data_IF_561097068465
#
_entry.id   IF_561097068465
#
_cell.length_a   1.000
_cell.length_b   1.000
_cell.length_c   1.000
_cell.angle_alpha   90.00
_cell.angle_beta   90.00
_cell.angle_gamma   90.00
#
_symmetry.space_group_name_H-M   'P 1'
#
loop_
_entity.id
_entity.type
_entity.pdbx_description
1 polymer ?
#
# COMPACT_ATOMS: atom_id res chain seq x y z
N UNK A 1 -21.72 -16.97 -31.69
CA UNK A 1 -21.77 -17.80 -29.80
C UNK A 1 -20.23 -17.47 -29.52
N UNK A 2 -19.81 -16.28 -29.10
CA UNK A 2 -18.28 -16.95 -28.06
C UNK A 2 -18.29 -17.11 -26.92
N UNK A 3 -17.89 -18.39 -26.93
CA UNK A 3 -17.51 -19.21 -26.28
C UNK A 3 -16.54 -18.44 -24.84
N UNK A 4 -16.54 -17.67 -23.88
CA UNK A 4 -15.59 -17.33 -23.49
C UNK A 4 -15.51 -17.79 -22.43
N UNK A 5 -14.43 -19.08 -22.52
CA UNK A 5 -13.33 -19.64 -22.13
C UNK A 5 -12.78 -19.23 -20.90
N UNK A 6 -13.81 -18.85 -19.59
CA UNK A 6 -13.27 -18.66 -18.32
C UNK A 6 -12.25 -20.06 -17.80
N UNK A 7 -11.24 -19.61 -17.86
CA UNK A 7 -9.86 -20.53 -17.01
C UNK A 7 -10.30 -20.86 -15.58
N UNK A 8 -9.95 -22.50 -15.69
CA UNK A 8 -10.42 -23.35 -14.39
C UNK A 8 -9.85 -22.60 -13.01
N UNK A 9 -10.17 -22.99 -12.00
CA UNK A 9 -9.30 -22.79 -10.50
C UNK A 9 -8.42 -23.33 -10.43
N UNK A 10 -8.46 -25.04 -11.18
CA UNK A 10 -7.27 -25.65 -11.59
C UNK A 10 -6.11 -25.24 -12.16
N UNK A 11 -6.68 -24.34 -13.25
CA UNK A 11 -5.34 -24.17 -14.50
C UNK A 11 -5.15 -22.57 -13.93
N UNK A 12 -5.55 -21.85 -13.15
CA UNK A 12 -4.93 -20.60 -12.52
C UNK A 12 -4.06 -21.16 -11.15
N UNK A 13 -3.79 -22.47 -10.69
CA UNK A 13 -2.86 -22.68 -9.51
C UNK A 13 -2.11 -23.15 -10.08
N UNK A 14 -1.75 -24.03 -11.15
CA UNK A 14 -1.46 -24.37 -12.61
C UNK A 14 -0.22 -22.75 -12.91
N UNK A 15 -0.95 -22.14 -12.97
CA UNK A 15 -0.04 -20.98 -13.75
C UNK A 15 0.15 -19.86 -12.72
N UNK A 16 -0.33 -20.07 -11.57
CA UNK A 16 0.65 -19.65 -10.37
C UNK A 16 1.86 -20.33 -9.62
N UNK A 17 2.14 -21.76 -10.10
CA UNK A 17 2.96 -22.88 -9.42
C UNK A 17 4.32 -22.10 -10.61
N UNK A 18 3.65 -21.64 -12.00
CA UNK A 18 4.42 -21.85 -12.93
C UNK A 18 5.36 -20.18 -13.17
N UNK A 19 4.83 -19.63 -12.55
CA UNK A 19 5.02 -18.34 -11.86
C UNK A 19 5.80 -17.50 -11.39
N UNK A 20 6.04 -19.01 -9.94
CA UNK A 20 6.98 -18.68 -9.16
C UNK A 20 8.52 -19.33 -9.35
N UNK A 21 8.47 -19.92 -10.54
CA UNK A 21 9.60 -20.70 -10.79
C UNK A 21 10.28 -20.34 -12.14
N UNK A 22 11.56 -19.80 -12.04
CA UNK A 22 12.29 -19.35 -13.19
C UNK A 22 12.62 -20.88 -14.34
N UNK A 23 12.72 -21.69 -14.06
CA UNK A 23 12.90 -23.08 -14.09
C UNK A 23 12.20 -23.65 -14.68
N UNK A 24 11.79 -24.61 -16.33
CA UNK A 24 11.02 -24.83 -16.44
C UNK A 24 10.31 -26.25 -15.77
N UNK A 25 8.59 -26.42 -15.49
CA UNK A 25 8.19 -27.42 -14.47
C UNK A 25 7.84 -28.47 -15.30
N UNK A 26 7.79 -29.90 -14.56
CA UNK A 26 7.59 -30.93 -14.59
C UNK A 26 5.76 -31.19 -14.62
N UNK A 27 5.26 -31.96 -15.05
CA UNK A 27 4.16 -32.49 -14.33
C UNK A 27 3.81 -32.86 -12.85
N UNK A 28 5.06 -33.93 -12.52
CA UNK A 28 5.35 -34.05 -11.41
C UNK A 28 5.42 -33.45 -9.82
N UNK A 29 6.16 -32.22 -10.51
CA UNK A 29 6.43 -31.23 -9.44
C UNK A 29 5.16 -30.23 -9.87
N UNK A 30 5.00 -30.08 -10.43
CA UNK A 30 3.37 -29.28 -10.63
C UNK A 30 2.42 -30.13 -9.53
N UNK A 31 1.74 -31.20 -9.64
CA UNK A 31 1.21 -31.90 -8.87
C UNK A 31 1.65 -31.68 -7.30
N UNK A 32 2.93 -32.00 -6.79
CA UNK A 32 3.14 -31.79 -5.57
C UNK A 32 3.11 -30.55 -5.15
N UNK A 33 3.05 -30.07 -5.63
CA UNK A 33 2.70 -28.21 -5.42
C UNK A 33 1.56 -27.99 -5.37
N UNK A 34 0.78 -28.52 -6.56
CA UNK A 34 -0.77 -28.32 -6.50
C UNK A 34 -1.40 -29.09 -4.96
N UNK A 35 -1.15 -30.28 -4.96
CA UNK A 35 -1.41 -31.44 -3.44
C UNK A 35 -0.82 -30.05 -2.24
N UNK A 36 0.01 -29.30 -1.87
CA UNK A 36 0.62 -28.81 -0.85
C UNK A 36 -0.61 -27.74 -0.72
N UNK A 37 -0.94 -27.21 -2.11
CA UNK A 37 -1.95 -26.08 -1.99
C UNK A 37 -3.03 -26.49 -1.81
N UNK A 38 -3.68 -28.16 -1.59
CA UNK A 38 -4.83 -28.82 -1.33
C UNK A 38 -5.65 -29.17 -2.89
N UNK A 39 -5.10 -29.15 -3.43
CA UNK A 39 -5.48 -29.34 -5.08
C UNK A 39 -4.91 -31.10 -5.40
N UNK A 40 -6.14 -31.74 -5.39
CA UNK A 40 -5.54 -32.95 -5.49
C UNK A 40 -5.52 -33.35 -6.99
N UNK A 41 -4.84 -33.67 -7.77
CA UNK A 41 -4.86 -33.97 -9.25
C UNK A 41 -3.58 -34.67 -10.00
N UNK A 42 -4.18 -35.96 -10.76
CA UNK A 42 -3.41 -37.27 -11.06
C UNK A 42 -2.42 -36.28 -12.05
N UNK A 43 -1.04 -37.09 -11.82
CA UNK A 43 -0.30 -36.52 -13.01
C UNK A 43 -0.64 -36.44 -14.71
N UNK A 44 -1.63 -37.24 -15.01
CA UNK A 44 -1.81 -37.34 -15.92
C UNK A 44 -3.03 -35.99 -16.27
N UNK A 45 -3.68 -35.58 -14.98
CA UNK A 45 -4.47 -34.35 -15.08
C UNK A 45 -4.10 -33.48 -15.49
N UNK A 46 -2.70 -32.98 -14.61
CA UNK A 46 -2.03 -31.80 -14.73
C UNK A 46 -1.27 -31.68 -16.09
N UNK A 47 -0.80 -33.07 -16.40
CA UNK A 47 -0.10 -33.14 -18.22
C UNK A 47 -1.64 -32.61 -18.99
N UNK A 48 -2.39 -32.69 -19.02
CA UNK A 48 -3.67 -32.45 -20.04
C UNK A 48 -4.00 -31.15 -19.50
N UNK A 49 -4.15 -30.49 -18.73
CA UNK A 49 -4.19 -29.09 -18.35
C UNK A 49 -2.88 -27.99 -18.88
N UNK A 50 -1.65 -28.68 -18.64
CA UNK A 50 -0.57 -27.85 -19.21
C UNK A 50 -0.76 -27.67 -20.76
N UNK A 51 -1.15 -29.18 -21.37
CA UNK A 51 -1.60 -29.14 -22.65
C UNK A 51 -2.24 -28.07 -23.38
N UNK A 52 -3.51 -28.16 -22.55
CA UNK A 52 -5.08 -27.41 -22.98
C UNK A 52 -4.24 -25.19 -22.51
N UNK A 53 -3.15 -25.54 -21.47
CA UNK A 53 -2.67 -24.31 -21.35
C UNK A 53 -1.74 -23.48 -22.47
N UNK A 54 -0.70 -24.44 -23.06
CA UNK A 54 -0.43 -24.72 -24.21
C UNK A 54 -0.47 -23.99 -25.49
N UNK A 55 -1.57 -24.85 -26.01
CA UNK A 55 -2.56 -24.86 -27.08
C UNK A 55 -3.06 -23.06 -26.71
N UNK A 56 -3.49 -22.55 -25.96
CA UNK A 56 -4.13 -21.26 -25.63
C UNK A 56 -2.71 -20.29 -25.64
N UNK A 57 -1.55 -20.80 -25.36
CA UNK A 57 -0.21 -19.63 -25.90
C UNK A 57 -0.08 -19.38 -24.27
N UNK A 58 -0.59 -20.11 -22.79
CA UNK A 58 -0.39 -18.98 -21.84
C UNK A 58 1.12 -19.56 -21.04
N UNK A 59 1.35 -20.78 -21.54
CA UNK A 59 2.64 -22.20 -21.05
C UNK A 59 3.71 -22.02 -22.47
N UNK A 60 4.63 -22.42 -22.37
CA UNK A 60 5.43 -22.34 -23.26
C UNK A 60 6.35 -23.90 -22.91
N UNK A 61 6.34 -24.88 -23.71
CA UNK A 61 6.65 -26.50 -23.49
C UNK A 61 8.29 -26.67 -24.01
N UNK A 62 9.25 -27.17 -22.98
CA UNK A 62 10.55 -27.63 -23.40
C UNK A 62 10.77 -28.74 -23.25
N UNK A 63 11.22 -29.23 -24.01
CA UNK A 63 11.27 -31.01 -24.81
C UNK A 63 11.43 -31.39 -23.19
N UNK A 64 12.70 -31.53 -22.44
CA UNK A 64 13.03 -32.54 -21.62
C UNK A 64 13.15 -31.22 -20.33
N UNK A 65 12.02 -30.29 -20.31
CA UNK A 65 12.36 -29.46 -19.08
C UNK A 65 11.02 -29.36 -17.98
N UNK A 66 9.57 -29.24 -18.92
CA UNK A 66 8.38 -28.90 -18.80
C UNK A 66 7.82 -27.67 -19.37
N UNK A 67 7.21 -27.15 -18.58
CA UNK A 67 7.00 -26.26 -19.15
C UNK A 67 6.93 -24.55 -18.01
N UNK A 68 7.36 -23.68 -19.01
CA UNK A 68 7.80 -22.00 -18.40
C UNK A 68 6.13 -20.92 -18.76
N UNK A 69 5.61 -20.32 -17.82
CA UNK A 69 4.57 -19.58 -18.30
C UNK A 69 5.12 -18.26 -18.93
N UNK A 70 4.67 -18.18 -20.45
CA UNK A 70 4.49 -16.62 -21.02
C UNK A 70 4.26 -15.65 -20.41
N UNK A 71 4.72 -14.95 -21.28
CA UNK A 71 3.97 -13.04 -20.68
C UNK A 71 2.61 -13.46 -21.13
N UNK A 72 1.87 -13.70 -22.00
CA UNK A 72 0.58 -14.05 -22.09
C UNK A 72 -0.42 -14.74 -21.07
N UNK A 73 0.36 -15.77 -20.43
CA UNK A 73 -0.15 -16.68 -19.28
C UNK A 73 -0.05 -15.29 -17.99
N UNK A 74 1.27 -14.73 -17.57
CA UNK A 74 1.23 -14.12 -16.37
C UNK A 74 0.45 -13.15 -16.58
N UNK A 75 -0.16 -12.30 -17.65
CA UNK A 75 -1.47 -11.20 -17.63
C UNK A 75 -2.78 -11.98 -17.66
N UNK A 76 -2.74 -13.32 -17.96
CA UNK A 76 -4.41 -13.54 -17.90
C UNK A 76 -4.15 -14.53 -16.45
N UNK A 77 -3.30 -15.07 -15.54
CA UNK A 77 -3.05 -14.97 -14.38
C UNK A 77 -3.41 -13.82 -13.58
N UNK A 78 -2.95 -12.74 -13.72
CA UNK A 78 -3.64 -11.32 -13.30
C UNK A 78 -4.49 -11.12 -13.39
N UNK A 79 -5.37 -11.74 -14.47
CA UNK A 79 -6.52 -10.80 -14.85
C UNK A 79 -7.44 -12.36 -13.81
N UNK A 80 -7.00 -13.43 -13.64
CA UNK A 80 -8.15 -14.48 -13.30
C UNK A 80 -7.77 -14.35 -11.77
N UNK A 81 -6.77 -13.77 -10.75
CA UNK A 81 -6.89 -13.72 -9.65
C UNK A 81 -7.74 -12.18 -8.96
N UNK A 82 -8.07 -11.22 -10.36
CA UNK A 82 -8.68 -9.94 -9.64
C UNK A 82 -10.12 -10.30 -8.40
N UNK A 83 -10.58 -11.06 -8.86
CA UNK A 83 -11.65 -12.02 -7.68
C UNK A 83 -10.67 -11.73 -6.54
N UNK A 84 -9.89 -13.04 -6.53
CA UNK A 84 -9.32 -13.61 -5.17
C UNK A 84 -7.94 -12.39 -4.93
N UNK A 85 -8.24 -11.39 -5.80
CA UNK A 85 -7.14 -10.19 -5.42
C UNK A 85 -8.47 -8.78 -4.38
N UNK A 86 -9.57 -9.39 -4.29
CA UNK A 86 -10.36 -8.53 -3.26
C UNK A 86 -10.46 -8.88 -1.52
N UNK A 87 -9.63 -8.07 -1.19
CA UNK A 87 -9.16 -7.63 0.65
C UNK A 87 -7.64 -8.18 0.58
N UNK A 88 -7.07 -8.74 -0.95
CA UNK A 88 -5.49 -8.45 -0.49
C UNK A 88 -5.32 -7.18 -0.09
N UNK A 89 -5.67 -5.94 -0.70
CA UNK A 89 -5.15 -4.94 -0.22
C UNK A 89 -5.24 -4.64 1.59
N UNK A 90 -6.35 -5.12 1.62
CA UNK A 90 -6.37 -5.18 3.51
C UNK A 90 -5.51 -6.24 4.10
N UNK A 91 -5.40 -7.45 3.63
CA UNK A 91 -4.18 -8.32 4.22
C UNK A 91 -2.96 -7.97 3.64
N UNK A 92 -2.60 -7.41 2.96
CA UNK A 92 -0.97 -6.93 2.29
C UNK A 92 -0.50 -5.88 3.55
N UNK A 93 -2.11 -4.58 3.94
CA UNK A 93 -1.62 -3.85 4.48
C UNK A 93 -1.77 -4.32 6.03
N UNK A 94 -2.51 -5.02 6.54
CA UNK A 94 -2.43 -5.84 7.70
C UNK A 94 -0.91 -6.43 8.05
N UNK A 95 -0.51 -7.46 6.93
CA UNK A 95 1.09 -7.55 7.05
C UNK A 95 2.33 -7.23 7.13
N UNK A 96 2.02 -5.75 6.57
CA UNK A 96 2.73 -4.67 6.78
C UNK A 96 2.99 -4.13 7.90
N UNK A 97 1.93 -4.09 8.54
CA UNK A 97 1.55 -3.10 10.20
C UNK A 97 1.86 -4.00 10.86
N UNK A 98 1.58 -5.15 11.03
CA UNK A 98 1.99 -6.45 11.59
C UNK A 98 3.77 -6.54 11.98
N UNK A 99 4.41 -6.43 10.83
CA UNK A 99 5.79 -6.76 10.93
C UNK A 99 6.54 -5.08 10.78
N UNK A 100 5.35 -3.89 11.59
CA UNK A 100 6.31 -2.90 11.96
C UNK A 100 6.79 -3.44 13.45
N UNK A 101 7.85 -2.84 13.78
CA UNK A 101 8.32 -2.54 15.39
C UNK A 101 8.94 -1.39 15.52
N UNK A 102 8.61 -0.29 15.31
CA UNK A 102 8.73 1.03 15.73
C UNK A 102 8.16 0.87 17.31
N UNK A 103 9.25 1.75 18.36
CA UNK A 103 8.86 1.73 19.62
C UNK A 103 8.90 3.48 19.64
N UNK A 104 7.63 4.03 19.99
CA UNK A 104 7.64 5.39 20.33
C UNK A 104 8.60 5.69 21.51
N UNK A 105 8.52 4.83 22.35
CA UNK A 105 9.78 5.09 23.61
C UNK A 105 11.28 5.37 23.33
N UNK A 106 11.66 4.30 22.72
CA UNK A 106 12.94 4.11 21.98
C UNK A 106 13.02 5.03 20.75
N UNK A 107 12.25 5.22 20.37
CA UNK A 107 11.94 6.14 19.17
C UNK A 107 13.11 5.50 17.88
N UNK A 108 12.63 4.26 17.69
CA UNK A 108 13.40 3.20 17.22
C UNK A 108 12.78 1.66 16.55
N UNK A 109 13.42 1.41 15.55
CA UNK A 109 12.70 0.28 14.86
C UNK A 109 12.41 0.12 13.28
N UNK A 110 11.35 -0.80 13.00
CA UNK A 110 11.04 -0.98 11.78
C UNK A 110 9.86 -0.35 11.28
N UNK A 111 9.75 0.53 10.18
CA UNK A 111 8.46 1.54 9.59
C UNK A 111 8.16 1.00 7.80
N UNK A 112 7.05 1.22 8.26
CA UNK A 112 6.62 1.65 6.75
C UNK A 112 7.03 2.54 5.75
N UNK A 113 7.25 2.24 4.60
CA UNK A 113 7.38 3.46 3.73
C UNK A 113 7.07 3.42 2.71
N UNK A 114 6.97 4.39 2.09
CA UNK A 114 6.42 4.50 0.39
C UNK A 114 7.53 5.23 0.07
N UNK A 115 7.21 5.37 -1.52
CA UNK A 115 8.73 5.15 -2.06
C UNK A 115 8.00 6.66 -3.34
N UNK A 116 8.86 7.45 -3.40
CA UNK A 116 8.51 8.22 -4.89
C UNK A 116 10.20 8.68 -5.36
N UNK A 117 10.31 8.27 -6.64
CA UNK A 117 11.02 8.46 -7.72
C UNK A 117 10.47 9.65 -8.54
N UNK A 118 12.01 10.24 -8.15
CA UNK A 118 11.55 11.96 -9.40
C UNK A 118 13.28 12.40 -9.91
N UNK A 119 12.93 13.07 -10.88
CA UNK A 119 14.20 13.73 -11.50
C UNK A 119 14.91 14.52 -10.71
N UNK A 120 16.39 13.90 -10.50
CA UNK A 120 17.65 14.23 -9.61
C UNK A 120 17.32 16.04 -9.15
N UNK A 121 16.85 16.65 -10.35
CA UNK A 121 17.37 18.47 -10.26
C UNK A 121 15.67 18.61 -9.29
N UNK A 122 14.86 17.89 -9.13
CA UNK A 122 13.81 18.40 -8.34
C UNK A 122 13.92 17.90 -6.45
N UNK A 123 15.38 17.56 -6.47
CA UNK A 123 15.73 16.63 -5.21
C UNK A 123 15.40 17.38 -3.98
N UNK A 124 16.27 19.19 -4.07
CA UNK A 124 16.03 19.74 -2.84
C UNK A 124 14.54 20.24 -2.75
N UNK A 125 14.16 20.51 -4.11
CA UNK A 125 12.61 21.24 -3.77
C UNK A 125 11.85 19.84 -2.94
N UNK A 126 11.81 19.06 -3.17
CA UNK A 126 11.50 17.58 -2.28
C UNK A 126 11.45 17.42 -1.03
N UNK A 127 12.37 17.88 -0.57
CA UNK A 127 13.21 18.02 0.79
C UNK A 127 12.23 19.12 0.97
N UNK A 128 12.06 20.32 0.90
CA UNK A 128 11.48 21.50 1.22
C UNK A 128 10.32 21.14 1.20
N UNK A 129 9.24 20.56 0.07
CA UNK A 129 8.17 20.19 0.35
C UNK A 129 7.53 19.84 1.32
N UNK A 130 8.48 18.09 1.57
CA UNK A 130 8.39 17.34 2.98
C UNK A 130 8.54 18.22 4.34
N UNK A 131 9.15 19.32 4.39
CA UNK A 131 9.51 20.39 5.40
C UNK A 131 7.91 20.75 5.63
N UNK A 132 7.88 21.62 4.57
CA UNK A 132 6.62 22.52 4.57
C UNK A 132 5.43 22.15 4.55
N UNK A 133 4.76 20.54 4.67
CA UNK A 133 4.16 19.41 5.01
C UNK A 133 4.60 19.26 6.45
N UNK A 134 5.44 19.23 6.81
CA UNK A 134 5.80 19.13 8.26
C UNK A 134 5.28 20.12 9.35
N UNK A 135 5.63 21.29 8.67
CA UNK A 135 5.42 22.38 9.22
C UNK A 135 4.13 23.04 9.88
N UNK A 136 2.87 22.08 8.52
CA UNK A 136 1.26 22.60 8.79
C UNK A 136 1.07 21.32 8.86
N UNK A 137 1.46 20.92 9.57
CA UNK A 137 1.46 19.44 10.34
C UNK A 137 0.29 18.42 9.39
N UNK A 138 0.91 17.99 8.26
CA UNK A 138 0.49 17.20 6.78
C UNK A 138 1.22 16.42 6.68
N UNK A 139 2.53 16.13 7.46
CA UNK A 139 3.54 14.77 7.28
C UNK A 139 3.22 14.10 8.88
N UNK A 140 2.69 12.59 8.38
CA UNK A 140 2.76 11.51 9.31
C UNK A 140 4.31 11.62 10.11
N UNK A 141 5.29 11.69 9.67
CA UNK A 141 6.66 11.44 10.77
C UNK A 141 7.43 12.16 10.11
N UNK A 142 8.27 13.31 10.95
CA UNK A 142 9.44 13.96 10.34
C UNK A 142 10.80 13.31 9.92
N UNK A 143 10.41 12.56 8.92
CA UNK A 143 11.68 11.45 8.33
C UNK A 143 11.57 11.11 6.85
N UNK A 144 13.23 11.44 6.50
CA UNK A 144 12.78 10.90 4.90
C UNK A 144 15.05 10.37 4.89
N UNK A 145 14.34 9.31 3.97
CA UNK A 145 15.61 8.85 3.27
C UNK A 145 15.45 8.80 1.77
N UNK A 146 16.65 9.40 0.86
CA UNK A 146 16.91 9.89 -0.21
C UNK A 146 17.98 8.60 -1.01
N UNK A 147 17.87 7.81 -1.69
CA UNK A 147 18.52 7.52 -2.46
C UNK A 147 19.00 8.36 -3.34
N UNK A 148 20.37 8.31 -3.73
CA UNK A 148 21.02 9.08 -5.15
C UNK A 148 20.67 8.08 -6.54
N UNK A 149 21.43 8.50 -7.56
CA UNK A 149 21.05 7.28 -8.80
C UNK A 149 22.26 6.67 -8.75
N UNK A 150 22.36 5.48 -9.26
CA UNK A 150 22.71 3.81 -8.81
C UNK A 150 22.77 3.60 -7.73
N UNK A 151 21.95 3.84 -6.59
CA UNK A 151 22.21 3.37 -5.40
C UNK A 151 21.43 2.26 -5.77
N UNK A 152 21.68 1.24 -5.01
CA UNK A 152 19.95 0.10 -4.70
C UNK A 152 20.03 0.01 -3.15
N UNK A 153 18.25 0.11 -2.27
CA UNK A 153 18.13 -0.34 -1.53
C UNK A 153 17.03 -1.21 -0.97
N UNK A 154 16.81 -1.79 0.13
CA UNK A 154 15.58 -2.60 0.09
C UNK A 154 14.79 -2.94 -1.08
N UNK A 155 15.32 -3.18 -2.33
CA UNK A 155 15.06 -3.77 -3.48
C UNK A 155 14.19 -2.61 -4.27
N UNK A 156 14.62 -1.27 -4.28
CA UNK A 156 14.64 -0.42 -5.14
C UNK A 156 15.78 -0.12 -5.43
N UNK A 157 16.51 0.28 -6.98
CA UNK A 157 17.20 0.55 -7.55
C UNK A 157 16.69 1.86 -8.13
N UNK A 158 17.47 2.86 -7.95
CA UNK A 158 17.52 4.24 -8.85
C UNK A 158 18.33 4.06 -10.14
N UNK A 159 17.92 4.80 -11.60
CA UNK A 159 18.02 4.91 -12.13
C UNK A 159 19.04 6.06 -12.56
N UNK A 160 20.28 6.37 -13.51
CA UNK A 160 20.52 7.42 -13.86
C UNK A 160 20.00 8.60 -14.40
N UNK A 161 20.22 10.08 -13.75
CA UNK A 161 19.44 11.33 -13.32
C UNK A 161 18.40 11.12 -12.47
N UNK A 162 17.83 10.03 -11.65
CA UNK A 162 16.81 9.99 -10.69
C UNK A 162 17.01 10.32 -9.01
N UNK A 163 16.25 10.79 -8.30
CA UNK A 163 16.68 10.46 -6.90
C UNK A 163 15.49 9.54 -6.50
N UNK A 164 15.50 8.53 -5.20
CA UNK A 164 14.51 7.88 -4.74
C UNK A 164 14.14 8.50 -3.27
N UNK A 165 13.05 9.19 -3.16
CA UNK A 165 12.50 9.55 -1.64
C UNK A 165 12.01 8.35 -0.65
N UNK A 166 12.11 7.99 0.44
CA UNK A 166 11.34 7.38 1.05
C UNK A 166 10.43 8.22 2.70
N UNK A 167 9.75 7.89 2.58
CA UNK A 167 9.01 8.85 3.67
C UNK A 167 7.55 7.55 4.20
N UNK A 168 7.70 8.05 5.62
CA UNK A 168 6.98 6.98 6.51
C UNK A 168 5.40 7.24 6.68
N UNK A 169 4.62 5.50 6.07
CA UNK A 169 3.16 5.42 5.80
C UNK A 169 2.88 5.12 7.23
N UNK A 170 1.28 5.45 6.86
CA UNK A 170 0.27 5.79 8.26
C UNK A 170 0.21 4.04 8.26
N UNK A 171 0.63 3.29 8.00
CA UNK A 171 1.08 1.67 8.31
C UNK A 171 1.37 1.43 9.82
N UNK A 172 2.55 2.61 9.72
CA UNK A 172 3.32 2.30 10.89
C UNK A 172 2.95 2.84 11.88
N UNK A 173 1.70 3.65 12.11
CA UNK A 173 0.90 4.01 13.39
C UNK A 173 0.32 2.85 13.34
N UNK A 174 -0.57 2.46 12.41
CA UNK A 174 -1.38 1.06 12.50
C UNK A 174 -0.37 0.04 13.40
N UNK A 175 0.36 -0.50 13.14
CA UNK A 175 1.57 -1.49 13.59
C UNK A 175 1.74 -0.84 15.01
N UNK A 176 1.62 0.15 15.20
CA UNK A 176 2.21 0.44 16.38
C UNK A 176 0.73 0.41 17.55
N UNK A 177 -0.37 0.88 16.91
CA UNK A 177 -1.65 0.35 17.40
C UNK A 177 -1.67 -0.81 17.68
N UNK A 178 -1.58 -1.74 17.02
CA UNK A 178 -1.63 -3.48 16.76
C UNK A 178 -0.98 -3.58 17.99
N UNK A 179 0.45 -3.44 17.55
CA UNK A 179 1.35 -4.30 18.70
C UNK A 179 1.11 -3.69 20.34
N UNK A 180 0.48 -2.61 20.55
CA UNK A 180 -0.19 -2.21 21.59
C UNK A 180 -1.64 -2.48 22.18
N UNK A 181 -2.31 -4.12 21.03
CA UNK A 181 -3.07 -4.70 21.45
C UNK A 181 -4.59 -3.91 21.08
N UNK A 182 -4.45 -3.15 20.24
CA UNK A 182 -5.60 -1.97 19.95
C UNK A 182 -5.90 -3.17 18.11
N UNK A 183 -7.67 -3.48 18.51
CA UNK A 183 -8.19 -3.93 17.41
C UNK A 183 -8.59 -3.16 16.27
N UNK A 184 -7.99 -3.03 15.18
CA UNK A 184 -8.37 -1.47 14.31
C UNK A 184 -8.77 -2.45 12.96
N UNK A 185 -9.71 -1.77 12.14
CA UNK A 185 -10.54 -2.28 10.96
C UNK A 185 -10.29 -1.28 9.79
N UNK A 186 -9.56 -1.33 8.58
CA UNK A 186 -9.57 -0.71 7.27
C UNK A 186 -10.07 -0.39 6.75
N UNK A 187 -11.03 0.67 7.01
CA UNK A 187 -12.27 1.03 6.43
C UNK A 187 -12.08 1.77 4.77
N UNK A 188 -11.47 3.02 4.92
CA UNK A 188 -11.42 3.70 3.79
C UNK A 188 -10.30 4.57 3.33
N UNK A 189 -9.74 4.56 1.94
CA UNK A 189 -9.19 5.48 1.93
C UNK A 189 -9.97 6.52 0.90
N UNK A 190 -9.94 8.06 0.86
CA UNK A 190 -10.42 8.77 0.44
C UNK A 190 -9.45 10.16 0.41
N UNK A 191 -9.95 11.11 -0.06
CA UNK A 191 -10.18 12.88 -0.09
C UNK A 191 -11.22 13.30 1.13
N UNK A 192 -10.51 14.36 1.71
CA UNK A 192 -10.96 15.39 2.79
C UNK A 192 -10.68 16.54 2.33
N UNK A 193 -11.92 17.09 2.77
CA UNK A 193 -12.05 18.99 2.21
C UNK A 193 -11.47 19.67 3.57
N UNK A 194 -10.71 20.55 3.92
CA UNK A 194 -10.10 21.28 4.60
C UNK A 194 -9.79 22.75 4.29
N UNK A 195 -10.65 23.21 5.62
CA UNK A 195 -10.96 25.06 5.18
C UNK A 195 -10.30 25.65 6.72
N UNK A 196 -9.25 26.76 6.46
CA UNK A 196 -9.04 27.17 7.30
C UNK A 196 -8.24 25.97 8.45
N UNK A 197 -7.44 25.37 7.97
CA UNK A 197 -7.25 24.22 8.46
C UNK A 197 -7.50 23.28 9.65
N UNK A 198 -8.76 23.15 9.19
CA UNK A 198 -9.74 22.46 9.93
C UNK A 198 -10.60 21.07 8.83
N UNK A 199 -9.81 19.62 9.30
CA UNK A 199 -10.54 18.90 8.27
C UNK A 199 -12.26 18.84 8.41
N UNK A 200 -12.81 18.77 7.29
CA UNK A 200 -14.26 18.99 7.34
C UNK A 200 -15.44 17.75 7.35
N UNK A 201 -14.68 17.52 5.76
CA UNK A 201 -15.84 15.42 5.93
C UNK A 201 -14.85 15.59 4.26
N UNK A 202 -14.87 14.20 4.32
CA UNK A 202 -14.63 13.12 2.92
C UNK A 202 -15.19 13.62 1.76
N UNK A 203 -14.83 14.03 0.76
CA UNK A 203 -15.75 14.13 -0.29
C UNK A 203 -15.70 13.69 -1.41
N UNK A 204 -14.44 12.52 -1.17
CA UNK A 204 -14.50 10.99 -2.06
C UNK A 204 -13.78 10.07 -0.95
N UNK A 205 -14.59 8.67 -1.53
CA UNK A 205 -14.18 7.82 -0.63
C UNK A 205 -14.17 6.09 -1.89
N UNK A 206 -13.25 5.25 -1.34
CA UNK A 206 -13.34 4.70 -1.74
C UNK A 206 -12.89 2.97 -0.61
N UNK A 207 -13.75 1.75 -0.29
CA UNK A 207 -13.32 1.05 0.91
C UNK A 207 -12.32 0.05 0.04
N UNK A 208 -11.36 -0.27 1.43
CA UNK A 208 -10.57 -1.20 1.29
C UNK A 208 -10.59 -2.52 1.13
N UNK A 209 -11.98 -3.13 1.37
CA UNK A 209 -12.49 -4.06 0.99
C UNK A 209 -12.77 -4.74 -0.12
N UNK A 210 -13.74 -3.20 -0.72
CA UNK A 210 -14.03 -3.27 -2.20
C UNK A 210 -12.74 -3.40 -3.70
N UNK A 211 -11.69 -2.93 -3.18
CA UNK A 211 -10.41 -2.77 -3.92
C UNK A 211 -9.53 -3.83 -4.12
N UNK A 212 -9.28 -4.22 -5.70
CA UNK A 212 -7.43 -4.62 -5.67
C UNK A 212 -6.41 -3.65 -5.59
N UNK A 213 -6.43 -2.03 -5.41
CA UNK A 213 -5.52 -1.37 -5.82
C UNK A 213 -6.03 -0.49 -4.74
N UNK A 214 -4.65 -0.01 -3.79
CA UNK A 214 -4.65 1.11 -3.14
C UNK A 214 -5.31 2.53 -3.40
N UNK A 215 -6.41 2.38 -2.44
CA UNK A 215 -7.41 3.64 -2.69
C UNK A 215 -6.77 5.10 -3.00
N UNK A 216 -5.40 5.22 -2.19
CA UNK A 216 -4.63 6.76 -2.40
C UNK A 216 -3.68 7.23 -3.35
N UNK A 217 -3.50 5.63 -3.36
CA UNK A 217 -2.52 5.98 -4.93
C UNK A 217 -3.59 5.97 -6.27
N UNK A 218 -4.62 5.71 -6.26
CA UNK A 218 -5.91 6.03 -7.56
C UNK A 218 -5.78 7.57 -7.11
N UNK A 219 -6.04 8.12 -6.24
CA UNK A 219 -6.57 9.71 -5.51
C UNK A 219 -5.28 10.46 -6.42
N UNK A 220 -4.49 10.28 -5.97
CA UNK A 220 -2.94 10.80 -6.15
C UNK A 220 -2.91 10.80 -7.42
N UNK A 221 -3.02 10.14 -8.30
CA UNK A 221 -3.44 9.79 -10.08
C UNK A 221 -4.22 10.67 -10.64
N UNK A 222 -5.49 10.79 -9.55
CA UNK A 222 -6.80 11.64 -10.67
C UNK A 222 -6.48 13.38 -10.50
N UNK A 223 -5.49 14.19 -10.02
CA UNK A 223 -5.32 15.62 -9.55
C UNK A 223 -6.26 16.20 -9.14
N UNK A 224 -7.10 15.22 -7.93
CA UNK A 224 -8.40 15.69 -7.44
C UNK A 224 -7.75 16.48 -5.82
N UNK A 225 -6.49 16.62 -5.47
CA UNK A 225 -5.90 17.22 -4.42
C UNK A 225 -5.20 18.53 -4.70
N UNK A 226 -5.34 18.92 -3.34
CA UNK A 226 -5.06 20.55 -3.68
C UNK A 226 -3.82 21.14 -2.35
N UNK A 227 -3.29 20.24 -2.07
CA UNK A 227 -2.76 19.88 -0.62
C UNK A 227 -1.31 21.19 -0.86
N UNK A 228 -0.57 21.67 -1.67
CA UNK A 228 -0.19 23.07 -1.52
C UNK A 228 -1.02 24.34 -1.65
N UNK A 229 -1.98 24.12 -1.52
CA UNK A 229 -2.96 25.16 -1.32
C UNK A 229 -3.30 25.24 0.40
N UNK A 230 -3.66 24.04 0.93
CA UNK A 230 -3.29 24.06 2.39
C UNK A 230 -2.53 24.64 3.06
N UNK A 231 -1.25 24.28 2.73
CA UNK A 231 -0.03 25.05 3.12
C UNK A 231 -0.20 26.50 3.36
N UNK A 232 -0.57 26.85 1.83
CA UNK A 232 -0.44 28.46 1.35
C UNK A 232 -1.69 29.09 2.56
N UNK A 233 -2.67 28.57 2.07
CA UNK A 233 -3.95 28.71 2.49
C UNK A 233 -4.59 28.26 3.59
N UNK A 234 -4.11 27.66 4.51
CA UNK A 234 -5.00 26.55 5.34
C UNK A 234 -6.12 26.03 5.18
N UNK A 235 -6.37 26.01 3.41
CA UNK A 235 -7.86 25.52 2.44
C UNK A 235 -7.52 24.60 1.25
N UNK A 236 -8.10 23.48 0.76
CA UNK A 236 -7.89 23.03 0.08
C UNK A 236 -8.70 21.05 0.10
N UNK A 237 -7.71 20.18 -0.30
CA UNK A 237 -8.06 18.63 -0.61
C UNK A 237 -6.98 17.84 -0.38
N UNK A 238 -6.62 17.05 0.41
CA UNK A 238 -5.84 15.92 0.64
C UNK A 238 -6.46 14.55 0.64
N UNK A 239 -5.36 14.09 0.55
CA UNK A 239 -5.73 12.42 0.55
C UNK A 239 -5.66 12.17 2.63
N UNK A 240 -6.57 11.20 2.37
CA UNK A 240 -7.12 10.13 3.95
C UNK A 240 -7.09 9.36 4.14
N UNK A 241 -6.89 8.42 4.99
CA UNK A 241 -6.91 7.06 5.45
C UNK A 241 -7.72 7.26 6.78
N UNK A 242 -9.29 6.31 6.72
CA UNK A 242 -10.03 5.58 7.62
C UNK A 242 -9.58 4.68 8.41
N UNK A 243 -10.01 4.71 9.95
CA UNK A 243 -9.69 3.50 10.61
C UNK A 243 -11.34 3.31 11.43
N UNK A 244 -11.77 2.10 11.22
CA UNK A 244 -12.42 1.98 12.89
C UNK A 244 -11.59 1.59 13.86
N UNK A 245 -11.62 1.29 15.27
CA UNK A 245 -11.26 0.83 16.40
C UNK A 245 -12.30 0.96 17.18
N UNK A 246 -12.21 -0.22 18.05
CA UNK A 246 -12.98 -0.66 19.45
C UNK A 246 -13.27 0.47 20.05
N UNK A 247 -14.46 0.65 20.56
CA UNK A 247 -14.69 1.79 21.26
C UNK A 247 -13.86 1.94 22.48
N UNK A 248 -14.11 0.28 23.49
CA UNK A 248 -13.04 -0.01 24.60
C UNK A 248 -11.44 0.91 24.38
N UNK A 249 -10.93 0.80 23.19
CA UNK A 249 -9.69 1.08 23.10
C UNK A 249 -9.05 2.63 22.93
N UNK A 250 -10.44 3.08 22.83
CA UNK A 250 -10.05 4.73 22.41
C UNK A 250 -9.04 5.37 23.30
N UNK A 251 -8.86 5.77 24.55
CA UNK A 251 -8.36 6.08 25.71
C UNK A 251 -6.78 5.94 25.73
N UNK A 252 -6.73 4.69 25.22
CA UNK A 252 -5.44 3.91 24.75
C UNK A 252 -4.69 4.25 23.57
N UNK A 253 -5.58 4.38 22.60
CA UNK A 253 -4.99 5.25 20.99
C UNK A 253 -5.03 6.41 20.96
N UNK A 254 -5.83 7.20 22.03
CA UNK A 254 -5.14 8.78 22.04
C UNK A 254 -3.80 8.96 22.31
N UNK A 255 -3.70 7.80 24.01
CA UNK A 255 -2.53 8.12 24.67
C UNK A 255 -1.37 8.00 23.64
N UNK A 256 -1.60 6.89 23.02
CA UNK A 256 -0.36 6.75 22.11
C UNK A 256 -0.25 7.71 21.08
N UNK A 257 -1.19 7.76 20.04
CA UNK A 257 -1.25 8.77 19.28
C UNK A 257 -0.72 10.07 19.89
N UNK A 258 -0.48 10.67 21.17
CA UNK A 258 -0.14 11.70 21.79
C UNK A 258 1.21 11.46 22.17
N UNK A 259 1.70 10.07 21.99
CA UNK A 259 3.42 9.72 22.75
C UNK A 259 3.86 9.96 20.99
N UNK A 260 3.51 9.50 20.38
CA UNK A 260 4.34 9.72 18.57
C UNK A 260 3.75 11.30 18.67
N UNK A 261 2.72 12.16 18.70
CA UNK A 261 3.00 13.57 18.65
C UNK A 261 4.56 14.49 19.33
N UNK A 262 4.46 13.79 20.78
CA UNK A 262 5.99 13.99 21.19
C UNK A 262 7.03 13.80 20.55
N UNK A 263 7.23 13.23 19.93
CA UNK A 263 8.17 12.69 18.45
C UNK A 263 8.05 13.33 17.40
N UNK A 264 7.14 14.17 17.25
CA UNK A 264 6.96 14.72 16.35
C UNK A 264 5.95 14.23 14.60
N UNK A 265 5.34 13.14 15.34
CA UNK A 265 4.88 12.73 14.25
C UNK A 265 3.51 13.15 14.11
N UNK A 266 2.92 13.81 13.23
CA UNK A 266 1.28 14.87 13.05
C UNK A 266 1.18 13.43 11.95
N UNK A 267 -0.42 14.57 11.61
CA UNK A 267 -1.28 13.76 10.20
C UNK A 267 -2.34 13.32 10.76
N UNK A 268 -2.85 12.83 12.04
CA UNK A 268 -3.90 12.74 12.96
C UNK A 268 -5.00 14.00 12.78
N UNK A 269 -5.55 13.55 12.06
CA UNK A 269 -6.80 14.67 11.48
C UNK A 269 -8.00 14.66 12.01
N UNK A 270 -8.49 13.55 12.69
CA UNK A 270 -9.56 13.93 13.58
C UNK A 270 -9.76 12.37 14.23
N UNK A 271 -10.56 12.29 15.56
CA UNK A 271 -10.86 11.11 16.41
C UNK A 271 -12.63 11.05 16.96
N UNK A 272 -13.35 10.56 16.44
CA UNK A 272 -14.92 9.95 16.80
C UNK A 272 -14.75 10.10 17.84
N UNK A 273 -15.96 10.27 18.66
CA UNK A 273 -16.72 9.34 20.06
C UNK A 273 -16.99 8.35 19.47
N UNK A 274 -16.66 7.32 20.66
CA UNK A 274 -17.94 6.16 19.97
C UNK A 274 -19.20 6.08 19.57
N UNK A 275 -19.26 5.41 18.32
CA UNK A 275 -20.59 5.24 17.42
C UNK A 275 -21.02 6.99 16.64
N UNK A 276 -19.98 7.86 17.02
CA UNK A 276 -20.04 8.90 16.26
C UNK A 276 -19.92 8.82 15.26
N UNK A 277 -19.75 9.79 13.89
CA UNK A 277 -19.33 9.42 12.71
C UNK A 277 -18.09 10.53 12.54
N UNK A 278 -16.99 10.32 11.87
CA UNK A 278 -15.71 11.26 11.56
C UNK A 278 -15.77 11.82 10.33
N UNK A 279 -15.80 12.86 10.47
CA UNK A 279 -15.31 13.65 8.92
C UNK A 279 -16.97 13.32 8.04
N UNK A 280 -17.57 13.05 8.21
CA UNK A 280 -19.13 12.78 7.42
C UNK A 280 -19.32 11.56 7.58
N UNK A 281 -18.09 10.75 7.27
CA UNK A 281 -18.85 8.99 7.27
C UNK A 281 -19.21 8.31 9.03
N UNK A 282 -20.04 7.30 8.83
CA UNK A 282 -20.92 6.70 9.72
C UNK A 282 -19.52 6.00 10.32
N UNK A 283 -20.16 5.71 11.69
CA UNK A 283 -18.99 4.49 12.20
C UNK A 283 -19.91 3.48 12.56
N UNK A 284 -19.48 2.29 12.50
CA UNK A 284 -20.28 1.44 12.93
C UNK A 284 -20.40 0.99 14.78
N UNK A 285 -21.01 0.22 14.97
CA UNK A 285 -21.80 0.04 16.44
C UNK A 285 -20.47 -0.09 17.66
N UNK A 286 -20.42 -0.04 18.84
CA UNK A 286 -18.99 0.10 19.70
C UNK A 286 -17.89 0.10 18.97
N UNK A 287 -17.72 1.53 17.83
CA UNK A 287 -16.61 1.41 17.06
C UNK A 287 -16.14 3.33 17.58
N UNK A 288 -15.02 3.82 17.00
CA UNK A 288 -14.62 4.87 16.66
C UNK A 288 -14.20 5.34 15.35
N UNK A 289 -14.09 6.00 15.16
CA UNK A 289 -13.40 6.55 13.97
C UNK A 289 -12.01 7.07 13.91
N UNK A 290 -11.01 6.83 13.41
CA UNK A 290 -9.82 7.43 13.48
C UNK A 290 -8.92 7.86 11.92
N UNK A 291 -8.88 8.96 11.62
CA UNK A 291 -8.42 9.30 10.65
C UNK A 291 -7.20 10.07 10.36
N UNK A 292 -6.29 10.13 9.44
CA UNK A 292 -5.50 9.87 9.11
C UNK A 292 -4.80 10.98 8.07
N UNK A 293 -3.48 11.60 7.89
CA UNK A 293 -3.36 11.82 6.59
C UNK A 293 -2.42 10.61 5.80
N UNK A 294 -3.17 10.38 4.47
CA UNK A 294 -2.84 9.73 3.68
C UNK A 294 -0.84 9.92 3.31
N UNK A 295 -0.08 8.54 3.50
CA UNK A 295 1.37 8.78 3.60
C UNK A 295 1.62 9.46 2.47
N UNK A 296 1.19 9.33 1.16
CA UNK A 296 1.16 10.23 -0.60
C UNK A 296 1.19 11.61 -0.15
N UNK A 297 0.91 11.88 0.51
CA UNK A 297 1.11 13.43 0.71
C UNK A 297 2.49 14.21 -0.17
N UNK A 298 3.58 13.94 0.67
CA UNK A 298 4.62 14.43 -0.40
C UNK A 298 4.76 14.37 -1.41
N UNK A 299 4.35 12.92 -2.29
CA UNK A 299 4.24 12.65 -3.82
C UNK A 299 3.28 13.78 -4.19
N UNK A 300 1.92 13.92 -3.52
CA UNK A 300 1.11 14.38 -4.33
C UNK A 300 1.56 15.77 -4.32
N UNK A 301 2.08 16.57 -3.35
CA UNK A 301 1.80 18.10 -3.60
C UNK A 301 3.27 18.38 -4.54
N UNK A 302 4.53 17.30 -4.53
CA UNK A 302 5.12 17.22 -5.72
C UNK A 302 4.52 17.44 -7.16
N UNK A 303 3.07 16.70 -6.93
CA UNK A 303 2.75 16.15 -8.61
C UNK A 303 1.97 17.86 -8.73
N UNK A 304 1.45 18.23 -7.62
CA UNK A 304 0.92 19.62 -7.99
C UNK A 304 1.40 21.02 -8.52
N UNK A 305 3.05 20.85 -8.10
CA UNK A 305 3.76 21.65 -8.97
C UNK A 305 4.38 21.33 -9.82
N UNK A 306 3.87 20.03 -10.58
CA UNK A 306 4.57 19.80 -11.94
C UNK A 306 5.52 18.59 -11.70
N UNK A 307 5.69 18.34 -10.99
CA UNK A 307 7.42 17.21 -11.00
C UNK A 307 6.49 15.90 -11.19
N UNK A 308 7.24 15.24 -11.88
CA UNK A 308 6.97 13.81 -12.59
C UNK A 308 7.31 13.00 -11.70
N UNK A 309 6.41 11.85 -10.60
CA UNK A 309 6.81 11.57 -9.65
C UNK A 309 5.88 10.13 -9.82
N UNK A 310 7.35 8.57 -9.67
CA UNK A 310 6.83 7.32 -9.54
C UNK A 310 6.45 6.91 -8.08
N UNK A 311 5.14 6.30 -8.10
CA UNK A 311 5.03 6.07 -6.21
C UNK A 311 4.97 4.88 -6.57
N UNK A 312 5.21 4.47 -5.07
CA UNK A 312 4.86 3.46 -4.97
C UNK A 312 4.40 2.91 -3.56
N UNK A 313 3.52 2.71 -3.05
CA UNK A 313 2.85 3.00 -1.81
C UNK A 313 1.58 2.05 -0.84
N UNK A 314 1.75 1.80 -0.36
CA UNK A 314 2.83 1.00 0.82
C UNK A 314 3.96 0.16 -0.21
N UNK A 315 5.11 0.22 0.19
CA UNK A 315 6.53 -0.68 -0.51
C UNK A 315 7.72 -1.34 0.38
N UNK A 316 7.99 -1.22 1.28
CA UNK A 316 8.64 -1.71 2.23
C UNK A 316 9.01 -1.69 3.58
N UNK A 317 9.87 -2.75 4.24
CA UNK A 317 9.62 -1.77 5.97
C UNK A 317 11.44 -1.52 5.97
N UNK A 318 12.05 -0.20 6.35
CA UNK A 318 12.91 -0.11 6.73
C UNK A 318 13.31 0.37 7.76
N UNK A 319 14.48 0.25 8.95
CA UNK A 319 14.82 0.94 10.20
C UNK A 319 14.74 2.39 9.89
N UNK A 320 13.96 3.06 11.13
CA UNK A 320 13.84 4.64 11.32
C UNK A 320 15.14 4.90 11.45
N UNK A 321 16.02 4.22 12.12
CA UNK A 321 17.37 4.47 12.03
C UNK A 321 18.09 4.89 10.92
N UNK A 322 17.91 4.27 9.39
CA UNK A 322 18.40 4.49 8.30
C UNK A 322 17.33 6.29 7.48
N UNK A 323 16.77 6.72 8.02
CA UNK A 323 16.30 8.06 7.81
C UNK A 323 16.95 8.89 8.57
N UNK A 324 16.81 10.13 7.69
CA UNK A 324 17.24 11.33 8.48
C UNK A 324 15.61 12.12 9.06
N UNK A 325 15.75 12.56 10.31
CA UNK A 325 14.91 13.64 10.64
C UNK A 325 14.74 14.73 9.78
N UNK A 326 13.85 15.49 9.95
CA UNK A 326 14.07 16.94 8.65
C UNK A 326 13.50 17.99 9.85
#
# INVERSE_FOLDING_TARGET
>A
MSDSYEISRKEIEILRILSESNEPLGSTIIRRELERRGFFLSERTVRYHLQMLELRGLVSGHERGGRTITSKGLEELSRALVSQRIGFVTTFFLSLAYSVTYDPAADSGMVVANVSIIDKDFCDRAIETVKALHEAELLLAPYIKVLDENEEYRNVSVSEGRVALFTVCDLTVDGVLIHSGIPLFFKYGGLVQVVNRIPLRFIELISYDGTTVPPLELFARSKMTSITKIVKTGSGILPAAMREIVAGAREKTIKILSELKKKGWRGTLAISAPNEPVLGVPVAMDRFGLCMVGGLAPAVALLEEGVRVETFAPHCLIPLEDMKRI
#
